data_IF_854489843558
#
_entry.id   IF_854489843558
#
_cell.length_a   1.000
_cell.length_b   1.000
_cell.length_c   1.000
_cell.angle_alpha   90.00
_cell.angle_beta   90.00
_cell.angle_gamma   90.00
#
_symmetry.space_group_name_H-M   'P 1'
#
loop_
_entity.id
_entity.type
_entity.pdbx_description
1 polymer ?
#
# COMPACT_ATOMS: atom_id res chain seq x y z
N UNK A 1 11.51 -16.86 -44.11
CA UNK A 1 10.03 -16.90 -43.23
C UNK A 1 10.74 -16.96 -41.84
N UNK A 2 10.23 -15.51 -41.13
CA UNK A 2 10.63 -15.06 -40.04
C UNK A 2 10.22 -15.65 -38.97
N UNK A 3 11.11 -16.33 -37.78
CA UNK A 3 10.40 -16.88 -36.91
C UNK A 3 10.80 -15.50 -35.92
N UNK A 4 9.79 -14.97 -35.02
CA UNK A 4 10.14 -14.06 -34.03
C UNK A 4 10.30 -14.53 -32.78
N UNK A 5 11.28 -14.67 -32.01
CA UNK A 5 11.56 -14.66 -30.74
C UNK A 5 10.43 -14.00 -30.09
N UNK A 6 9.23 -14.32 -29.51
CA UNK A 6 9.36 -13.75 -28.38
C UNK A 6 9.57 -13.78 -26.91
N UNK A 7 10.92 -12.95 -26.50
CA UNK A 7 11.95 -13.10 -24.84
C UNK A 7 10.14 -12.84 -24.14
N UNK A 8 9.96 -14.18 -23.48
CA UNK A 8 9.49 -14.26 -22.33
C UNK A 8 9.95 -13.62 -21.37
N UNK A 9 10.04 -12.51 -20.65
CA UNK A 9 10.90 -11.98 -19.56
C UNK A 9 9.95 -12.21 -18.37
N UNK A 10 10.75 -13.41 -17.16
CA UNK A 10 9.47 -13.93 -16.20
C UNK A 10 10.38 -12.63 -15.56
N UNK A 11 9.27 -11.47 -14.90
CA UNK A 11 9.10 -10.85 -13.80
C UNK A 11 9.28 -11.65 -12.45
N UNK A 12 9.64 -11.53 -11.33
CA UNK A 12 10.55 -12.19 -10.25
C UNK A 12 9.78 -10.54 -9.19
N UNK A 13 8.98 -11.31 -8.62
CA UNK A 13 9.15 -10.77 -7.06
C UNK A 13 8.47 -9.44 -6.59
N UNK A 14 7.30 -9.49 -6.05
CA UNK A 14 6.74 -8.51 -4.74
C UNK A 14 6.84 -7.34 -4.06
N UNK A 15 5.70 -6.50 -4.07
CA UNK A 15 4.97 -6.25 -2.48
C UNK A 15 4.34 -4.75 -2.69
N UNK A 16 3.36 -4.65 -1.66
CA UNK A 16 3.37 -3.42 -1.39
C UNK A 16 2.39 -2.74 -1.38
N UNK A 17 0.99 -2.59 -2.91
CA UNK A 17 0.45 -1.58 -3.79
C UNK A 17 -0.52 -1.84 -3.17
N UNK A 18 -1.41 -2.82 -2.52
CA UNK A 18 -2.82 -2.75 -1.88
C UNK A 18 -3.08 -2.09 0.01
N UNK A 19 -2.32 -1.48 0.04
CA UNK A 19 -2.39 -0.77 0.94
C UNK A 19 -2.67 0.54 1.09
N UNK A 20 -1.98 1.82 0.03
CA UNK A 20 -2.57 2.48 -0.30
C UNK A 20 -4.31 3.06 -0.57
N UNK A 21 -4.52 2.18 -1.51
CA UNK A 21 -6.05 2.00 -1.72
C UNK A 21 -6.77 0.88 -0.64
N UNK A 22 -6.29 0.16 0.03
CA UNK A 22 -6.79 -0.08 1.46
C UNK A 22 -6.99 1.05 2.30
N UNK A 23 -6.08 2.06 2.45
CA UNK A 23 -6.03 3.29 3.52
C UNK A 23 -6.94 4.18 2.85
N UNK A 24 -6.61 4.16 1.17
CA UNK A 24 -7.53 5.36 0.79
C UNK A 24 -9.58 4.59 0.84
N UNK A 25 -9.99 3.59 1.02
CA UNK A 25 -11.14 2.67 0.74
C UNK A 25 -11.24 2.52 2.46
N UNK A 26 -10.61 2.32 3.14
CA UNK A 26 -11.05 2.05 4.72
C UNK A 26 -10.94 3.58 5.56
N UNK A 27 -10.67 4.14 4.79
CA UNK A 27 -10.94 6.14 5.51
C UNK A 27 -12.24 6.31 4.73
N UNK A 28 -12.44 5.63 3.57
CA UNK A 28 -14.02 6.21 3.30
C UNK A 28 -15.09 5.28 3.26
N UNK A 29 -14.90 4.07 3.82
CA UNK A 29 -15.35 3.31 4.14
C UNK A 29 -16.19 3.31 5.68
N UNK A 30 -15.73 4.21 6.56
CA UNK A 30 -17.12 3.95 7.95
C UNK A 30 -18.13 3.43 8.00
N UNK A 31 -18.25 2.92 6.81
CA UNK A 31 -19.99 1.92 6.81
C UNK A 31 -20.13 0.83 6.00
N UNK A 32 -19.30 0.31 6.14
CA UNK A 32 -18.94 -1.37 5.52
C UNK A 32 -19.42 -2.17 6.59
N UNK A 33 -20.12 -2.55 6.44
CA UNK A 33 -20.26 -3.91 7.45
C UNK A 33 -19.42 -4.73 7.39
N UNK A 34 -18.50 -4.73 8.61
CA UNK A 34 -17.77 -5.68 8.92
C UNK A 34 -18.05 -6.93 8.76
N UNK A 35 -17.18 -7.41 7.55
CA UNK A 35 -16.50 -8.67 7.54
C UNK A 35 -17.25 -9.17 8.28
N UNK A 36 -17.76 -10.21 8.65
CA UNK A 36 -17.39 -11.53 9.86
C UNK A 36 -16.45 -12.23 10.42
N UNK A 37 -15.56 -11.14 10.85
CA UNK A 37 -14.43 -12.04 11.41
C UNK A 37 -14.86 -12.22 12.96
N UNK A 38 -14.34 -13.28 13.36
CA UNK A 38 -14.02 -14.02 14.68
C UNK A 38 -15.07 -12.81 15.91
N UNK A 39 -16.28 -13.38 16.42
CA UNK A 39 -16.90 -12.22 17.66
C UNK A 39 -15.91 -12.24 18.43
N UNK A 40 -14.87 -12.52 18.87
CA UNK A 40 -13.91 -12.38 19.81
C UNK A 40 -12.97 -10.77 19.28
N UNK A 41 -12.82 -10.14 18.16
CA UNK A 41 -12.22 -9.42 17.56
C UNK A 41 -12.86 -8.04 17.77
N UNK A 42 -14.63 -8.49 17.84
CA UNK A 42 -15.25 -7.50 18.30
C UNK A 42 -15.43 -6.33 19.43
N UNK A 43 -14.70 -7.14 20.91
CA UNK A 43 -14.75 -6.41 21.55
C UNK A 43 -14.01 -5.58 21.96
N UNK A 44 -12.68 -5.32 21.04
CA UNK A 44 -11.64 -4.32 21.63
C UNK A 44 -11.73 -2.63 21.02
N UNK A 45 -12.66 -2.81 19.78
CA UNK A 45 -12.51 -1.70 18.85
C UNK A 45 -13.77 -0.28 19.68
N UNK A 46 -14.31 -0.33 20.57
CA UNK A 46 -15.94 0.77 20.26
C UNK A 46 -15.20 1.79 21.40
N UNK A 47 -14.23 1.92 21.84
CA UNK A 47 -13.14 3.19 22.64
C UNK A 47 -12.62 4.36 21.68
N UNK A 48 -12.96 3.89 20.38
CA UNK A 48 -11.07 5.04 19.97
C UNK A 48 -11.80 6.10 19.17
N UNK A 49 -13.02 6.02 19.23
CA UNK A 49 -13.62 6.29 17.79
C UNK A 49 -14.50 7.96 18.41
N UNK A 50 -14.78 8.22 19.89
CA UNK A 50 -15.48 9.24 20.08
C UNK A 50 -14.88 10.83 20.19
N UNK A 51 -13.20 10.40 19.78
CA UNK A 51 -12.39 12.26 20.30
C UNK A 51 -11.63 12.57 18.83
N UNK A 52 -11.69 11.69 17.66
CA UNK A 52 -10.75 11.81 16.60
C UNK A 52 -11.95 13.03 15.49
N UNK A 53 -10.81 14.45 15.58
CA UNK A 53 -11.66 15.39 15.09
C UNK A 53 -11.82 14.67 13.58
N UNK A 54 -13.37 15.13 12.97
CA UNK A 54 -13.86 14.84 11.60
C UNK A 54 -12.68 15.00 10.89
N UNK A 55 -11.90 14.51 10.02
CA UNK A 55 -11.25 14.42 8.99
C UNK A 55 -11.30 15.09 7.81
N UNK A 56 -10.96 16.37 7.25
CA UNK A 56 -11.96 16.70 5.99
C UNK A 56 -11.82 16.02 5.09
N UNK A 57 -12.70 15.17 4.66
CA UNK A 57 -12.37 14.23 3.63
C UNK A 57 -12.67 14.87 1.95
N UNK A 58 -11.14 14.86 1.49
CA UNK A 58 -11.29 15.25 0.77
C UNK A 58 -12.73 15.02 -0.85
N UNK A 59 -12.85 15.84 -1.38
CA UNK A 59 -14.30 15.90 -2.04
C UNK A 59 -13.98 15.35 -3.81
N UNK A 60 -14.91 15.29 -4.20
CA UNK A 60 -14.67 14.79 -5.99
C UNK A 60 -14.88 15.90 -6.29
N UNK A 61 -13.84 17.12 -6.96
CA UNK A 61 -13.68 18.13 -7.73
C UNK A 61 -12.97 17.91 -8.71
N UNK A 62 -13.53 19.01 -9.83
CA UNK A 62 -12.16 18.71 -11.06
C UNK A 62 -10.55 19.32 -10.42
N UNK A 63 -10.46 20.00 -9.61
CA UNK A 63 -9.05 20.30 -9.17
C UNK A 63 -8.81 18.88 -8.55
N UNK A 64 -9.09 18.50 -7.58
CA UNK A 64 -8.85 17.12 -7.09
C UNK A 64 -8.62 15.90 -8.21
N UNK A 65 -9.36 15.76 -9.58
CA UNK A 65 -9.30 14.90 -10.18
C UNK A 65 -8.16 15.17 -10.88
N UNK A 66 -7.78 16.79 -11.63
CA UNK A 66 -6.62 16.60 -12.00
C UNK A 66 -5.22 16.80 -11.27
N UNK A 67 -5.09 16.96 -10.02
CA UNK A 67 -4.28 16.49 -8.82
C UNK A 67 -3.91 14.99 -8.83
N UNK A 68 -5.15 14.09 -8.97
CA UNK A 68 -4.97 12.60 -9.31
C UNK A 68 -4.20 12.18 -10.19
N UNK A 69 -4.86 12.90 -11.73
CA UNK A 69 -4.70 12.37 -12.50
C UNK A 69 -2.91 12.63 -13.07
N UNK A 70 -2.56 14.02 -12.77
CA UNK A 70 -1.15 14.90 -12.73
C UNK A 70 0.03 13.47 -11.66
N UNK A 71 -0.56 13.53 -11.00
CA UNK A 71 0.15 12.97 -9.91
C UNK A 71 0.35 11.04 -10.55
N UNK A 72 -0.56 10.71 -11.07
CA UNK A 72 -0.57 9.17 -11.62
C UNK A 72 0.16 9.10 -13.17
N UNK A 73 0.08 10.39 -13.70
CA UNK A 73 0.84 10.61 -15.05
C UNK A 73 2.70 10.57 -14.80
N UNK A 74 2.56 11.47 -13.29
CA UNK A 74 4.00 11.47 -12.50
C UNK A 74 4.97 10.22 -12.54
N UNK A 75 4.31 9.53 -11.95
CA UNK A 75 4.31 8.00 -11.35
C UNK A 75 4.84 7.37 -12.96
N UNK A 76 4.02 7.17 -14.04
CA UNK A 76 3.96 6.28 -14.97
C UNK A 76 5.37 7.11 -15.81
N UNK A 77 5.46 8.67 -15.96
CA UNK A 77 6.76 8.59 -16.40
C UNK A 77 7.84 8.47 -16.07
N UNK A 78 8.16 8.90 -14.45
CA UNK A 78 9.23 8.30 -14.06
C UNK A 78 9.66 6.63 -14.00
N UNK A 79 8.65 5.72 -13.66
CA UNK A 79 9.15 4.34 -14.24
C UNK A 79 9.21 4.07 -15.88
N UNK A 80 8.61 4.37 -16.17
CA UNK A 80 8.96 4.52 -17.60
C UNK A 80 10.91 4.60 -17.62
N UNK A 81 11.00 5.97 -16.94
CA UNK A 81 12.47 6.41 -17.27
C UNK A 81 13.24 5.58 -16.45
N UNK A 82 12.98 4.55 -15.25
CA UNK A 82 13.49 3.68 -14.58
C UNK A 82 13.92 2.37 -14.99
N UNK A 83 12.91 2.20 -16.53
CA UNK A 83 12.52 0.94 -17.28
C UNK A 83 13.58 1.25 -18.33
N UNK A 84 13.74 2.19 -18.86
CA UNK A 84 14.11 2.30 -20.03
C UNK A 84 15.78 3.38 -19.98
N UNK A 85 15.75 3.92 -18.93
CA UNK A 85 17.43 4.68 -18.73
C UNK A 85 18.33 3.87 -18.46
N UNK A 86 17.76 2.52 -17.86
CA UNK A 86 18.97 1.83 -16.55
C UNK A 86 18.98 2.39 -15.55
N UNK A 87 18.63 3.52 -14.91
CA UNK A 87 18.68 4.49 -13.95
C UNK A 87 18.76 3.54 -12.87
N UNK A 88 19.74 3.52 -12.45
CA UNK A 88 20.50 2.45 -11.20
C UNK A 88 19.51 1.17 -10.69
N UNK A 89 19.86 0.12 -10.32
CA UNK A 89 19.44 -1.39 -9.94
C UNK A 89 19.07 -0.96 -8.39
N UNK A 90 18.94 0.62 -7.69
CA UNK A 90 18.32 1.43 -6.96
C UNK A 90 17.35 0.15 -5.66
N UNK A 91 17.95 -0.73 -5.51
CA UNK A 91 16.39 -1.71 -4.51
C UNK A 91 17.80 -1.98 -3.30
N UNK A 92 16.77 -1.83 -2.04
CA UNK A 92 17.46 -2.59 -1.12
C UNK A 92 16.84 -4.09 -1.42
N UNK A 93 17.67 -5.29 -0.98
CA UNK A 93 17.43 -7.09 -1.21
C UNK A 93 18.48 -7.38 -0.39
N UNK A 94 17.75 -8.02 0.69
CA UNK A 94 17.77 -8.31 1.66
C UNK A 94 16.77 -9.98 1.65
N UNK A 95 17.72 -10.60 2.52
CA UNK A 95 16.27 -12.08 2.57
C UNK A 95 14.80 -11.86 3.71
N UNK A 96 14.65 -10.41 4.58
CA UNK A 96 13.78 -9.75 5.03
C UNK A 96 13.16 -8.84 4.15
N UNK A 97 13.69 -7.91 3.18
CA UNK A 97 13.34 -6.76 3.04
C UNK A 97 13.89 -6.95 1.31
N UNK A 98 12.79 -6.74 0.24
CA UNK A 98 12.56 -6.08 -0.84
C UNK A 98 12.26 -4.65 -1.78
N UNK A 99 12.88 -3.86 -1.75
CA UNK A 99 12.20 -2.48 -2.51
C UNK A 99 13.05 -2.00 -3.59
N UNK A 100 12.20 -1.86 -4.70
CA UNK A 100 12.84 -1.06 -5.96
C UNK A 100 12.19 0.45 -5.71
N UNK A 101 13.61 0.77 -6.46
CA UNK A 101 13.13 2.16 -6.81
C UNK A 101 11.82 2.59 -7.86
N UNK A 102 11.09 1.68 -8.27
CA UNK A 102 9.73 2.01 -8.92
C UNK A 102 8.82 1.80 -7.36
N UNK A 103 9.01 0.97 -6.69
CA UNK A 103 8.23 1.28 -5.59
C UNK A 103 8.22 2.36 -4.56
N UNK A 104 9.23 2.43 -4.31
CA UNK A 104 9.47 3.45 -3.73
C UNK A 104 9.00 5.00 -3.88
N UNK A 105 8.95 5.36 -5.26
CA UNK A 105 8.78 6.09 -5.90
C UNK A 105 6.82 6.42 -5.71
N UNK A 106 6.67 5.23 -6.13
CA UNK A 106 4.85 5.19 -6.38
C UNK A 106 4.30 5.34 -4.91
N UNK A 107 5.21 4.58 -4.16
CA UNK A 107 4.72 4.87 -2.12
C UNK A 107 4.80 6.61 -1.91
N UNK A 108 5.87 7.08 -2.29
CA UNK A 108 6.31 8.59 -2.29
C UNK A 108 5.30 9.62 -2.81
N UNK A 109 4.87 9.24 -3.96
CA UNK A 109 3.99 10.25 -4.89
C UNK A 109 2.44 10.14 -4.57
N UNK A 110 2.05 8.69 -4.20
CA UNK A 110 1.08 8.12 -3.18
C UNK A 110 0.80 8.91 -2.08
N UNK A 111 1.79 9.10 -1.58
CA UNK A 111 1.86 9.69 0.17
C UNK A 111 1.57 11.55 -0.21
N UNK A 112 2.12 11.95 -1.08
CA UNK A 112 2.26 13.40 -1.72
C UNK A 112 1.21 13.70 -1.96
N UNK A 113 0.12 12.80 -2.33
CA UNK A 113 -1.37 12.50 -3.12
C UNK A 113 -1.74 13.00 -1.71
N UNK A 114 -1.62 11.87 -0.86
CA UNK A 114 -3.06 11.79 0.21
C UNK A 114 -2.73 12.98 0.99
N UNK A 115 -1.55 13.35 1.13
CA UNK A 115 -1.28 14.55 2.03
C UNK A 115 -2.24 15.94 1.42
N UNK A 116 -1.77 16.25 -0.14
CA UNK A 116 -2.16 17.42 -1.48
C UNK A 116 -3.85 17.26 -1.06
N UNK A 117 -4.01 16.02 -0.84
CA UNK A 117 -5.84 15.78 -0.84
C UNK A 117 -6.15 16.30 0.39
N UNK A 118 -5.62 15.71 1.32
CA UNK A 118 -6.35 16.58 2.82
C UNK A 118 -5.70 17.88 3.03
N UNK A 119 -5.13 18.20 2.26
CA UNK A 119 -4.77 19.67 2.48
C UNK A 119 -3.52 19.75 3.58
N UNK A 120 -2.81 18.48 4.04
CA UNK A 120 -1.62 18.87 4.92
C UNK A 120 -0.99 19.59 4.85
N UNK A 121 -0.38 20.00 5.34
CA UNK A 121 0.75 21.39 4.99
C UNK A 121 2.62 20.53 4.88
N UNK A 122 2.64 19.54 5.76
CA UNK A 122 3.83 19.37 6.02
C UNK A 122 4.18 17.92 4.53
N UNK A 123 4.96 17.63 3.74
CA UNK A 123 5.40 16.71 2.78
C UNK A 123 5.58 15.46 3.88
N UNK A 124 4.92 13.84 3.34
CA UNK A 124 5.82 12.86 3.89
C UNK A 124 7.82 13.13 3.26
N UNK A 125 8.65 13.18 4.33
CA UNK A 125 10.10 13.08 3.51
C UNK A 125 10.37 11.45 3.19
N UNK A 126 11.35 11.63 2.70
CA UNK A 126 12.05 10.24 1.61
C UNK A 126 12.56 9.33 2.17
N UNK A 127 12.92 9.76 3.82
CA UNK A 127 13.59 9.07 4.89
C UNK A 127 12.09 8.33 5.65
N UNK A 128 11.12 9.00 5.89
CA UNK A 128 9.72 8.44 6.78
C UNK A 128 9.20 7.76 5.23
N UNK A 129 9.06 7.83 4.01
CA UNK A 129 8.86 7.18 3.49
C UNK A 129 9.27 5.62 3.33
N UNK A 130 10.32 5.64 2.93
CA UNK A 130 11.44 4.65 2.87
C UNK A 130 11.69 3.80 3.97
N UNK A 131 11.52 4.23 5.75
CA UNK A 131 11.60 3.82 6.87
C UNK A 131 10.43 3.23 7.13
N UNK A 132 8.93 3.43 6.58
CA UNK A 132 8.11 3.16 6.57
C UNK A 132 7.73 1.57 5.81
N UNK A 133 8.56 1.71 4.15
CA UNK A 133 8.18 0.30 3.45
C UNK A 133 9.17 -1.06 4.24
N UNK A 134 10.29 0.14 4.82
CA UNK A 134 11.35 -1.42 5.30
C UNK A 134 10.85 -2.03 6.56
N UNK A 135 10.24 -1.44 7.56
CA UNK A 135 9.14 -1.48 8.69
C UNK A 135 8.06 -2.66 8.34
N UNK A 136 7.01 -2.01 6.86
CA UNK A 136 6.11 -3.13 6.82
C UNK A 136 6.59 -4.57 6.68
N UNK A 137 7.83 -4.34 5.40
CA UNK A 137 8.46 -5.61 4.97
C UNK A 137 8.95 -6.00 6.12
N UNK A 138 9.82 -5.88 7.34
CA UNK A 138 10.17 -6.56 8.26
C UNK A 138 9.10 -7.32 9.57
N UNK A 139 7.64 -6.56 9.47
CA UNK A 139 6.68 -6.54 9.96
C UNK A 139 6.05 -7.89 9.45
N UNK A 140 5.79 -8.05 8.13
CA UNK A 140 5.54 -9.28 7.32
C UNK A 140 6.60 -10.39 7.53
N UNK A 141 7.79 -10.05 7.56
CA UNK A 141 8.59 -10.92 7.57
C UNK A 141 8.97 -11.81 8.61
N UNK A 142 8.62 -10.75 10.06
CA UNK A 142 8.29 -11.67 11.49
C UNK A 142 7.23 -12.32 11.60
N UNK A 143 6.09 -11.92 11.32
CA UNK A 143 4.58 -12.60 11.15
C UNK A 143 4.95 -14.07 10.29
N UNK A 144 5.61 -14.19 9.43
CA UNK A 144 6.23 -15.43 8.66
C UNK A 144 7.69 -16.40 9.64
N UNK A 145 8.12 -15.96 10.15
CA UNK A 145 8.71 -16.33 11.22
C UNK A 145 8.20 -16.99 12.45
N UNK A 146 7.02 -16.30 12.80
CA UNK A 146 6.52 -16.50 14.28
C UNK A 146 5.17 -17.86 14.05
N UNK A 147 5.33 -18.33 12.95
CA UNK A 147 4.18 -19.03 12.17
C UNK A 147 2.58 -18.66 11.46
N UNK A 148 2.79 -17.45 11.55
CA UNK A 148 1.86 -16.49 11.06
C UNK A 148 1.45 -17.41 9.68
N UNK A 149 0.58 -18.08 9.48
CA UNK A 149 -0.11 -18.21 8.11
C UNK A 149 -0.82 -17.63 7.05
N UNK A 150 -0.85 -17.06 5.90
CA UNK A 150 -1.88 -16.24 4.73
C UNK A 150 -2.27 -17.58 4.09
N UNK A 151 -3.31 -18.06 3.93
CA UNK A 151 -3.69 -19.18 2.20
C UNK A 151 -4.20 -18.13 1.37
N UNK A 152 -3.79 -18.70 -0.09
CA UNK A 152 -4.48 -18.06 -1.29
C UNK A 152 -5.74 -17.68 -1.21
N UNK A 153 -6.58 -18.47 -0.64
CA UNK A 153 -8.18 -18.30 -0.11
C UNK A 153 -8.69 -16.95 0.42
N UNK A 154 -7.53 -16.69 1.12
CA UNK A 154 -7.82 -15.24 2.28
C UNK A 154 -7.78 -14.33 1.52
N UNK A 155 -6.53 -14.33 0.45
CA UNK A 155 -6.23 -12.99 -0.51
C UNK A 155 -7.12 -12.71 -1.46
N UNK A 156 -7.77 -13.86 -1.85
CA UNK A 156 -8.66 -14.04 -3.07
C UNK A 156 -10.07 -13.07 -2.27
N UNK A 157 -10.34 -13.65 -1.21
CA UNK A 157 -11.76 -13.21 -0.45
C UNK A 157 -11.73 -11.95 -0.29
N UNK A 158 -10.48 -11.20 0.30
CA UNK A 158 -10.10 -9.99 0.34
C UNK A 158 -10.12 -8.89 -1.30
N UNK A 159 -9.47 -9.81 -1.87
CA UNK A 159 -9.59 -8.87 -3.14
C UNK A 159 -11.06 -8.87 -3.72
N UNK A 160 -11.70 -9.66 -3.44
CA UNK A 160 -13.30 -10.36 -4.19
C UNK A 160 -14.27 -9.40 -3.23
N UNK A 161 -13.71 -8.96 -2.31
CA UNK A 161 -14.60 -7.82 -1.37
C UNK A 161 -14.72 -7.01 -1.73
N UNK A 162 -13.27 -6.54 -1.61
CA UNK A 162 -13.13 -5.05 -2.40
C UNK A 162 -13.52 -4.72 -3.69
N UNK A 163 -13.53 -5.87 -4.06
CA UNK A 163 -13.89 -5.70 -5.81
C UNK A 163 -14.96 -5.32 -6.02
N UNK A 164 -15.94 -6.14 -5.20
CA UNK A 164 -17.46 -6.01 -5.24
C UNK A 164 -17.74 -4.68 -4.27
N UNK A 165 -17.21 -4.24 -3.39
CA UNK A 165 -17.51 -3.16 -2.35
C UNK A 165 -17.68 -2.03 -3.60
N UNK A 166 -16.74 -1.57 -4.58
CA UNK A 166 -16.43 -1.10 -5.86
C UNK A 166 -17.39 -0.97 -7.21
N UNK A 167 -18.31 -2.35 -7.46
CA UNK A 167 -18.80 -2.36 -8.03
C UNK A 167 -20.38 -2.41 -7.83
N UNK A 168 -20.71 -3.02 -6.76
CA UNK A 168 -22.17 -3.08 -6.63
C UNK A 168 -23.00 -1.99 -5.28
N UNK A 169 -22.27 -1.38 -5.36
CA UNK A 169 -22.86 -0.13 -4.22
C UNK A 169 -23.23 1.59 -5.21
N UNK A 170 -22.81 1.39 -6.04
CA UNK A 170 -22.47 3.18 -6.78
C UNK A 170 -21.51 3.86 -5.73
N UNK A 171 -21.10 5.05 -6.32
CA UNK A 171 -20.45 5.93 -5.34
C UNK A 171 -21.80 6.58 -4.34
N UNK A 172 -22.04 7.14 -3.09
CA UNK A 172 -23.16 7.49 -2.22
C UNK A 172 -22.51 8.56 -2.20
N UNK A 173 -21.45 9.10 -2.18
CA UNK A 173 -20.68 10.33 -1.61
C UNK A 173 -19.27 10.89 -2.55
N UNK A 174 -18.94 11.90 -2.04
CA UNK A 174 -18.01 13.00 -2.97
C UNK A 174 -17.05 12.19 -2.85
N UNK A 175 -16.31 11.59 -1.50
CA UNK A 175 -15.28 10.89 -1.43
C UNK A 175 -15.44 9.20 -2.21
N UNK A 176 -16.24 8.59 -2.14
CA UNK A 176 -16.31 7.44 -2.63
C UNK A 176 -16.37 7.74 -4.45
N UNK A 177 -16.61 8.52 -4.93
CA UNK A 177 -16.46 9.31 -6.41
C UNK A 177 -14.77 9.20 -6.14
N UNK A 178 -14.38 9.83 -5.87
CA UNK A 178 -12.81 10.25 -5.50
C UNK A 178 -12.20 8.92 -5.45
N UNK A 179 -12.75 8.16 -4.86
CA UNK A 179 -11.65 6.99 -4.45
C UNK A 179 -12.03 5.48 -5.34
N UNK A 180 -13.14 5.61 -6.48
CA UNK A 180 -13.25 5.07 -7.90
C UNK A 180 -12.72 5.74 -8.77
N UNK A 181 -12.73 7.12 -9.11
CA UNK A 181 -11.79 7.92 -9.84
C UNK A 181 -9.94 7.61 -9.64
N UNK A 182 -9.65 7.60 -8.22
CA UNK A 182 -8.29 7.28 -7.29
C UNK A 182 -7.77 5.39 -8.07
N UNK A 183 -8.52 4.83 -8.11
CA UNK A 183 -8.62 3.52 -8.23
C UNK A 183 -8.48 3.35 -9.67
N UNK A 184 -9.50 3.89 -10.53
CA UNK A 184 -9.45 4.55 -12.08
C UNK A 184 -8.22 4.27 -12.78
N UNK A 185 -7.57 5.82 -11.77
CA UNK A 185 -6.44 6.08 -12.56
C UNK A 185 -4.85 5.55 -12.52
N UNK A 186 -5.27 4.59 -11.28
CA UNK A 186 -4.16 3.20 -10.70
C UNK A 186 -4.03 2.26 -11.61
N UNK A 187 -5.54 1.69 -12.22
CA UNK A 187 -5.45 1.01 -13.32
C UNK A 187 -5.02 1.83 -14.60
N UNK A 188 -5.67 2.41 -15.34
CA UNK A 188 -4.60 3.37 -16.58
C UNK A 188 -3.19 3.37 -16.14
N UNK A 189 -2.32 3.77 -15.46
CA UNK A 189 -0.97 3.43 -15.52
C UNK A 189 -0.34 2.26 -15.67
N UNK A 190 -0.78 1.23 -15.14
CA UNK A 190 -0.40 -0.07 -15.46
C UNK A 190 -0.41 -0.56 -16.66
N UNK A 191 -1.70 -0.13 -17.83
CA UNK A 191 -1.79 -0.39 -19.13
C UNK A 191 -2.47 -1.98 -19.38
N UNK A 192 -2.55 -2.45 -18.20
CA UNK A 192 -3.27 -3.92 -17.72
C UNK A 192 -5.19 -3.44 -17.98
N UNK A 193 -6.12 -4.02 -18.46
CA UNK A 193 -7.21 -4.37 -18.15
C UNK A 193 -7.22 -4.24 -16.55
N UNK A 194 -8.47 -4.12 -16.06
CA UNK A 194 -9.10 -3.80 -14.99
C UNK A 194 -9.47 -5.49 -14.00
N UNK A 195 -9.83 -7.24 -15.45
CA UNK A 195 -9.41 -7.79 -14.73
C UNK A 195 -7.83 -8.67 -14.98
N UNK A 196 -6.91 -7.85 -15.68
CA UNK A 196 -5.79 -8.16 -15.97
C UNK A 196 -4.86 -7.20 -14.26
N UNK A 197 -5.62 -6.59 -13.74
CA UNK A 197 -5.16 -5.52 -12.77
C UNK A 197 -5.49 -6.39 -11.36
N UNK A 198 -7.08 -7.15 -11.27
CA UNK A 198 -7.66 -7.88 -9.93
C UNK A 198 -6.70 -8.93 -10.09
N UNK A 199 -6.31 -9.61 -10.96
CA UNK A 199 -6.07 -10.73 -11.27
C UNK A 199 -3.68 -10.52 -11.04
N UNK A 200 -3.20 -9.37 -11.09
CA UNK A 200 -2.12 -9.33 -11.27
C UNK A 200 -1.05 -9.98 -9.82
N UNK A 201 0.31 -10.41 -10.30
CA UNK A 201 0.85 -10.46 -8.71
C UNK A 201 1.07 -9.85 -8.27
N UNK A 202 1.25 -8.56 -8.32
CA UNK A 202 2.10 -6.93 -7.47
C UNK A 202 0.63 -7.01 -6.68
N UNK A 203 -0.57 -7.01 -7.00
CA UNK A 203 -1.87 -6.61 -5.94
C UNK A 203 -2.36 -7.79 -4.96
N UNK A 204 -1.62 -8.80 -5.59
CA UNK A 204 -1.85 -10.38 -4.82
C UNK A 204 -0.80 -10.18 -3.73
N UNK A 205 0.24 -10.11 -4.21
CA UNK A 205 1.09 -10.06 -2.88
C UNK A 205 1.40 -8.68 -2.02
N UNK A 206 0.81 -7.37 -2.30
CA UNK A 206 0.43 -6.79 -1.37
C UNK A 206 -1.22 -6.64 -0.52
N UNK A 207 -1.70 -7.68 -0.54
CA UNK A 207 -3.26 -8.13 -0.15
C UNK A 207 -2.35 -9.13 0.87
N UNK A 208 -1.89 -9.71 0.70
CA UNK A 208 -0.76 -10.77 1.41
C UNK A 208 -0.50 -10.51 2.12
N UNK A 209 0.52 -9.45 2.20
CA UNK A 209 1.46 -8.48 3.17
C UNK A 209 0.19 -7.81 4.12
N UNK A 210 -1.01 -7.07 3.56
CA UNK A 210 -1.54 -6.73 4.51
C UNK A 210 -2.38 -7.35 5.68
N UNK A 211 -2.94 -8.67 4.88
CA UNK A 211 -3.24 -9.72 5.79
C UNK A 211 -2.31 -10.07 6.91
N UNK A 212 -1.04 -10.59 6.38
CA UNK A 212 -0.27 -10.90 7.63
C UNK A 212 0.10 -9.95 8.65
N UNK A 213 0.33 -8.66 8.47
CA UNK A 213 0.25 -7.34 9.09
C UNK A 213 -0.92 -7.11 10.40
N UNK A 214 -2.11 -7.58 9.16
CA UNK A 214 -3.64 -7.89 10.30
C UNK A 214 -3.34 -8.66 11.39
N UNK A 215 -3.42 -10.15 10.91
CA UNK A 215 -3.05 -11.39 11.83
C UNK A 215 -2.07 -10.88 12.64
N UNK A 216 -0.99 -10.30 12.38
CA UNK A 216 0.41 -10.05 13.72
C UNK A 216 -0.27 -9.22 14.48
N UNK A 217 -1.00 -7.98 14.10
CA UNK A 217 -1.83 -7.14 15.18
C UNK A 217 -2.47 -7.61 15.63
N UNK A 218 -3.43 -8.58 15.38
CA UNK A 218 -4.57 -8.96 16.19
C UNK A 218 -3.96 -10.29 17.09
N UNK A 219 -2.99 -11.28 16.73
CA UNK A 219 -2.40 -12.03 17.68
C UNK A 219 -1.57 -10.95 19.10
N UNK A 220 -0.74 -9.87 18.93
CA UNK A 220 -0.56 -8.89 20.08
C UNK A 220 -1.71 -8.07 20.38
N UNK A 221 -2.73 -8.07 20.24
CA UNK A 221 -4.04 -7.53 20.72
C UNK A 221 -4.44 -8.56 21.40
N UNK A 222 -5.06 -9.61 20.88
CA UNK A 222 -5.82 -11.02 21.78
C UNK A 222 -4.46 -11.02 22.52
N UNK A 223 -3.12 -11.14 23.28
CA UNK A 223 -2.43 -11.34 24.55
C UNK A 223 -2.75 -10.37 25.36
N UNK A 224 -3.14 -10.54 26.59
CA UNK A 224 -3.76 -10.25 27.97
C UNK A 224 -2.29 -9.55 28.55
N UNK A 225 -0.96 -10.22 28.13
CA UNK A 225 0.25 -9.92 28.86
C UNK A 225 1.23 -8.54 27.90
N UNK A 226 0.39 -8.35 26.36
CA UNK A 226 0.45 -7.43 25.64
C UNK A 226 0.14 -5.93 25.79
N UNK A 227 0.97 -4.79 25.39
CA UNK A 227 -0.01 -3.52 26.03
C UNK A 227 -0.59 -3.06 24.80
N UNK A 228 -1.35 -4.53 23.97
CA UNK A 228 -1.95 -4.07 22.69
C UNK A 228 -1.18 -3.35 21.75
N UNK A 229 -1.24 -1.90 21.11
CA UNK A 229 -0.81 -0.75 19.93
C UNK A 229 0.28 -0.12 20.70
N UNK A 230 0.98 -0.31 21.91
CA UNK A 230 2.09 0.19 22.29
C UNK A 230 3.10 -1.23 22.29
N UNK A 231 2.34 -2.25 22.29
CA UNK A 231 3.69 -3.47 22.14
C UNK A 231 3.81 -3.91 20.86
N UNK A 232 2.97 -3.47 19.94
CA UNK A 232 2.70 -3.52 18.17
C UNK A 232 3.58 -2.58 17.78
N UNK A 233 4.23 -1.48 17.96
CA UNK A 233 4.70 -0.33 17.67
C UNK A 233 6.07 -0.36 18.42
N UNK A 234 6.24 -1.01 19.32
CA UNK A 234 7.38 -1.31 20.56
C UNK A 234 8.18 -2.52 19.52
N UNK A 235 7.24 -3.29 18.87
CA UNK A 235 8.40 -4.46 17.98
C UNK A 235 8.26 -3.94 16.52
N UNK A 236 7.65 -2.98 16.14
CA UNK A 236 8.14 -2.25 14.73
C UNK A 236 9.28 -1.22 15.14
N UNK A 237 9.48 -0.69 16.09
CA UNK A 237 10.54 -0.15 16.50
C UNK A 237 12.20 -0.77 16.55
N UNK A 238 11.37 -1.62 17.16
CA UNK A 238 12.79 -3.00 17.58
C UNK A 238 13.09 -3.25 15.94
N UNK A 239 12.21 -3.82 15.12
CA UNK A 239 12.63 -4.74 14.03
C UNK A 239 13.40 -3.75 13.07
N UNK A 240 12.81 -2.52 13.12
CA UNK A 240 13.34 -1.54 12.25
C UNK A 240 15.28 -1.19 12.87
N UNK A 241 15.22 -0.99 14.04
CA UNK A 241 16.41 -0.54 14.59
C UNK A 241 17.89 -1.32 14.67
N UNK A 242 17.17 -3.26 14.52
CA UNK A 242 18.09 -3.81 14.30
C UNK A 242 18.41 -4.22 12.81
N UNK A 243 17.46 -4.13 12.18
CA UNK A 243 17.41 -4.16 10.26
C UNK A 243 18.67 -2.89 10.46
N UNK A 244 18.20 -1.42 10.68
CA UNK A 244 19.23 -0.41 10.16
C UNK A 244 20.74 -0.60 10.89
N UNK A 245 21.19 -1.17 12.36
CA UNK A 245 22.37 -1.61 12.76
C UNK A 245 23.05 -2.29 12.14
N UNK A 246 22.23 -3.52 10.80
CA UNK A 246 22.78 -4.11 10.22
C UNK A 246 23.46 -3.94 8.46
N UNK A 247 22.24 -2.85 8.12
CA UNK A 247 22.08 -2.39 6.86
C UNK A 247 22.06 -0.50 6.89
N UNK A 248 23.33 -0.25 6.40
CA UNK A 248 23.16 1.01 5.79
C UNK A 248 22.55 1.18 4.73
N UNK A 249 21.66 2.10 4.53
CA UNK A 249 20.57 2.31 3.45
C UNK A 249 20.11 4.15 3.38
N UNK A 250 20.43 4.44 1.83
CA UNK A 250 20.63 5.54 1.41
C UNK A 250 19.17 6.07 0.73
N UNK A 251 18.16 6.66 1.14
CA UNK A 251 17.53 6.88 0.56
C UNK A 251 17.78 8.11 -1.26
N UNK A 252 17.07 7.11 -2.13
CA UNK A 252 17.18 7.98 -3.64
C UNK A 252 16.99 9.05 -3.85
N UNK A 253 18.07 9.65 -4.85
CA UNK A 253 18.32 11.02 -4.80
C UNK A 253 16.63 10.63 -5.76
N UNK A 254 15.51 11.74 -6.01
CA UNK A 254 14.41 11.50 -7.10
C UNK A 254 14.92 12.86 -7.94
N UNK A 255 15.70 14.10 -7.87
CA UNK A 255 15.40 15.25 -8.20
C UNK A 255 16.01 15.18 -9.70
N UNK A 256 16.71 14.20 -10.05
CA UNK A 256 16.64 13.87 -11.98
C UNK A 256 16.02 13.47 -12.18
N UNK A 257 14.86 12.74 -11.40
CA UNK A 257 13.79 12.01 -11.72
C UNK A 257 12.57 12.92 -12.39
N UNK A 258 12.32 13.59 -11.64
CA UNK A 258 10.76 14.46 -11.78
C UNK A 258 11.09 15.51 -13.12
N UNK A 259 10.21 15.20 -14.01
CA UNK A 259 10.18 16.16 -15.04
C UNK A 259 9.75 17.46 -14.67
N UNK A 260 10.43 18.60 -14.80
CA UNK A 260 10.30 20.00 -15.18
C UNK A 260 9.00 20.49 -15.91
#
# INVERSE_FOLDING_TARGET
MSSRYRNAIRLRKLSLFGLVAVLLAISACDHAPAAKTDENAQRALPELADDMPAIPTAAFTEDNKRLVRDTFDSIQSIQHQIRNQELSPWKIKTDEVRISLAEYVFTMKSKELIHALNQWNEKPSGEEVLQHMITEALTVHHAKQTGITVTQEEVRDMIDMQMRAMKDTGPKTSAEQLTLYIMEQRIRITGLSEEDFWNSEELYSAYEAAIYTNKLMGHILADEDLKGMDSYRALQAELYTDFWKKHRIQVPDLSELDPV
#
